data_IF_946779361349
#
_entry.id   IF_946779361349
#
_cell.length_a   1.000
_cell.length_b   1.000
_cell.length_c   1.000
_cell.angle_alpha   90.00
_cell.angle_beta   90.00
_cell.angle_gamma   90.00
#
_symmetry.space_group_name_H-M   'P 1'
#
loop_
_entity.id
_entity.type
_entity.pdbx_description
1 polymer ?
#
# COMPACT_ATOMS: atom_id res chain seq x y z
N UNK A 1 24.89 23.27 6.93
CA UNK A 1 24.95 21.62 6.80
C UNK A 1 24.20 21.57 5.33
N UNK A 2 24.81 21.20 4.49
CA UNK A 2 24.71 20.82 2.77
C UNK A 2 23.02 20.30 2.74
N UNK A 3 22.33 21.10 1.88
CA UNK A 3 20.78 20.67 1.79
C UNK A 3 21.20 20.15 -0.07
N UNK A 4 22.04 19.85 -0.51
CA UNK A 4 22.35 19.28 -1.63
C UNK A 4 22.77 17.42 -1.88
N UNK A 5 21.78 16.75 -1.92
CA UNK A 5 21.47 16.07 -2.81
C UNK A 5 19.53 15.18 -2.82
N UNK A 6 19.01 15.57 -3.81
CA UNK A 6 17.90 15.82 -4.64
C UNK A 6 17.80 14.55 -5.11
N UNK A 7 18.37 13.10 -4.84
CA UNK A 7 17.92 11.80 -5.22
C UNK A 7 16.53 11.54 -5.38
N UNK A 8 15.60 11.14 -6.25
CA UNK A 8 14.80 10.68 -6.05
C UNK A 8 14.10 9.62 -5.21
N UNK A 9 13.41 10.03 -4.22
CA UNK A 9 12.81 8.95 -3.07
C UNK A 9 12.71 7.92 -3.15
N UNK A 10 12.14 7.32 -4.75
CA UNK A 10 12.38 6.35 -4.73
C UNK A 10 13.32 5.44 -5.79
N UNK A 11 14.45 6.25 -6.06
CA UNK A 11 15.25 5.49 -6.68
C UNK A 11 16.32 5.30 -5.44
N UNK A 12 16.25 5.85 -4.19
CA UNK A 12 16.69 5.43 -3.04
C UNK A 12 16.37 4.25 -2.13
N UNK A 13 14.61 3.94 -2.43
CA UNK A 13 14.11 2.81 -2.04
C UNK A 13 14.83 1.85 -2.63
N UNK A 14 14.49 1.95 -3.90
CA UNK A 14 15.01 0.74 -4.74
C UNK A 14 16.18 0.51 -4.61
N UNK A 15 17.41 1.17 -4.07
CA UNK A 15 18.72 0.70 -3.66
C UNK A 15 18.78 0.02 -2.55
N UNK A 16 18.01 0.77 -1.88
CA UNK A 16 17.98 -0.48 -0.16
C UNK A 16 17.22 -1.85 -0.89
N UNK A 17 16.68 -1.95 -1.30
CA UNK A 17 15.66 -3.35 -1.79
C UNK A 17 16.70 -3.76 -2.44
N UNK A 18 17.43 -3.60 -2.92
CA UNK A 18 18.49 -4.03 -4.19
C UNK A 18 19.24 -5.86 -3.81
N UNK A 19 19.95 -5.75 -2.45
CA UNK A 19 20.18 -6.80 -1.72
C UNK A 19 18.78 -8.30 -1.91
N UNK A 20 17.74 -7.94 -1.65
CA UNK A 20 16.69 -9.01 -1.07
C UNK A 20 15.53 -8.31 -2.74
N UNK A 21 16.18 -8.21 -3.58
CA UNK A 21 15.71 -8.07 -5.02
C UNK A 21 14.51 -9.58 -5.58
N UNK A 22 15.19 -10.53 -5.03
CA UNK A 22 14.44 -12.03 -5.25
C UNK A 22 13.11 -12.30 -5.11
N UNK A 23 13.30 -11.74 -3.64
CA UNK A 23 11.69 -11.41 -2.80
C UNK A 23 10.83 -10.76 -3.83
N UNK A 24 11.43 -9.62 -3.64
CA UNK A 24 10.61 -8.66 -4.36
C UNK A 24 10.13 -9.35 -6.38
N UNK A 25 11.14 -9.73 -6.52
CA UNK A 25 10.42 -10.18 -8.10
C UNK A 25 9.56 -11.51 -7.39
N UNK A 26 9.75 -11.87 -7.09
CA UNK A 26 9.11 -13.73 -6.81
C UNK A 26 7.58 -12.82 -6.88
N UNK A 27 7.41 -12.48 -6.13
CA UNK A 27 5.86 -11.00 -5.49
C UNK A 27 5.72 -11.06 -7.03
N UNK A 28 6.05 -9.97 -7.48
CA UNK A 28 5.88 -9.46 -8.64
C UNK A 28 5.11 -10.54 -9.55
N UNK A 29 6.01 -11.54 -9.89
CA UNK A 29 5.46 -12.78 -11.04
C UNK A 29 4.43 -13.56 -10.46
N UNK A 30 4.42 -13.73 -9.27
CA UNK A 30 2.98 -14.06 -8.37
C UNK A 30 2.23 -13.24 -8.52
N UNK A 31 1.94 -12.05 -8.54
CA UNK A 31 1.03 -10.65 -8.65
C UNK A 31 0.47 -11.16 -9.94
N UNK A 32 1.28 -10.56 -11.08
CA UNK A 32 0.91 -10.91 -12.38
C UNK A 32 0.14 -12.08 -12.95
N UNK A 33 0.77 -13.26 -12.34
CA UNK A 33 -0.08 -14.42 -12.71
C UNK A 33 -1.65 -14.40 -11.77
N UNK A 34 -1.62 -14.19 -10.22
CA UNK A 34 -2.63 -13.94 -9.87
C UNK A 34 -3.73 -13.05 -10.88
N UNK A 35 -3.16 -11.79 -10.85
CA UNK A 35 -3.88 -11.01 -12.04
C UNK A 35 -4.72 -12.09 -12.93
N UNK A 36 -3.69 -12.66 -13.47
CA UNK A 36 -4.19 -13.42 -14.71
C UNK A 36 -5.29 -14.40 -14.41
N UNK A 37 -5.53 -15.04 -13.67
CA UNK A 37 -6.31 -16.12 -12.90
C UNK A 37 -7.85 -14.99 -12.27
N UNK A 38 -7.38 -13.65 -11.91
CA UNK A 38 -8.31 -12.67 -11.61
C UNK A 38 -9.07 -12.14 -12.86
N UNK A 39 -8.30 -12.15 -13.97
CA UNK A 39 -9.35 -12.61 -15.21
C UNK A 39 -10.69 -13.16 -15.69
N UNK A 40 -9.76 -14.56 -15.31
CA UNK A 40 -11.29 -15.56 -15.81
C UNK A 40 -12.21 -15.38 -15.72
N UNK A 41 -13.13 -14.86 -13.81
CA UNK A 41 -14.37 -14.77 -14.08
C UNK A 41 -14.81 -14.08 -14.47
N UNK A 42 -14.46 -12.87 -15.05
CA UNK A 42 -14.88 -11.73 -16.18
C UNK A 42 -15.14 -12.29 -17.35
N UNK A 43 -14.07 -13.74 -18.09
CA UNK A 43 -14.51 -13.92 -19.31
C UNK A 43 -15.62 -14.94 -19.06
N UNK A 44 -15.35 -15.76 -17.64
CA UNK A 44 -16.92 -16.37 -17.60
C UNK A 44 -18.16 -16.23 -17.56
N UNK A 45 -18.21 -14.82 -17.19
CA UNK A 45 -19.37 -14.26 -16.67
C UNK A 45 -20.11 -13.99 -18.41
N UNK A 46 -19.24 -13.30 -19.21
CA UNK A 46 -19.09 -12.83 -20.31
C UNK A 46 -19.51 -14.05 -21.39
N UNK A 47 -18.69 -15.29 -21.45
CA UNK A 47 -19.54 -16.33 -22.14
C UNK A 47 -21.07 -16.83 -21.75
N UNK A 48 -21.51 -17.00 -20.58
CA UNK A 48 -22.13 -17.36 -19.59
C UNK A 48 -23.73 -16.24 -20.23
N UNK A 49 -23.37 -14.92 -20.22
CA UNK A 49 -24.55 -13.39 -20.52
C UNK A 49 -24.56 -14.13 -21.88
N UNK A 50 -23.27 -14.56 -23.37
CA UNK A 50 -23.72 -13.89 -24.25
C UNK A 50 -24.39 -15.90 -24.42
N UNK A 51 -24.31 -16.83 -24.19
CA UNK A 51 -24.70 -18.17 -24.33
C UNK A 51 -26.48 -18.63 -23.49
N UNK A 52 -26.54 -17.28 -22.45
CA UNK A 52 -27.90 -17.27 -22.27
C UNK A 52 -28.76 -16.12 -22.86
N UNK A 53 -28.21 -15.32 -23.80
CA UNK A 53 -29.37 -14.19 -24.73
C UNK A 53 -29.01 -15.17 -25.82
N UNK A 54 -28.07 -16.28 -26.18
CA UNK A 54 -29.15 -17.21 -27.20
C UNK A 54 -29.47 -18.00 -27.03
N UNK A 55 -30.18 -18.14 -26.19
CA UNK A 55 -31.42 -19.05 -25.22
C UNK A 55 -30.84 -20.62 -25.25
N UNK A 56 -29.92 -20.62 -24.88
CA UNK A 56 -29.40 -21.99 -24.44
C UNK A 56 -29.76 -22.16 -22.83
N UNK A 57 -30.25 -22.72 -22.05
CA UNK A 57 -30.41 -23.16 -20.94
C UNK A 57 -30.11 -24.41 -20.46
N UNK A 58 -28.53 -24.63 -20.64
CA UNK A 58 -28.17 -25.82 -20.42
C UNK A 58 -27.48 -25.78 -19.33
N UNK A 59 -28.06 -26.35 -18.06
CA UNK A 59 -27.36 -26.11 -16.53
C UNK A 59 -26.45 -26.22 -16.44
N UNK A 60 -25.53 -27.68 -17.08
CA UNK A 60 -24.45 -28.35 -16.75
C UNK A 60 -22.77 -26.90 -17.30
N UNK A 61 -23.89 -26.49 -18.49
CA UNK A 61 -22.66 -25.56 -19.10
C UNK A 61 -22.50 -24.33 -18.45
N UNK A 62 -23.20 -23.72 -17.66
CA UNK A 62 -23.35 -22.88 -16.55
C UNK A 62 -22.14 -23.46 -15.17
N UNK A 63 -23.01 -24.57 -14.71
CA UNK A 63 -22.56 -25.09 -13.32
C UNK A 63 -20.47 -25.16 -13.69
N UNK A 64 -20.45 -25.48 -15.02
CA UNK A 64 -19.01 -25.60 -15.39
C UNK A 64 -18.22 -24.31 -15.81
N UNK A 65 -18.99 -23.14 -16.56
CA UNK A 65 -18.15 -22.18 -16.22
C UNK A 65 -18.58 -21.39 -14.44
N UNK A 66 -19.29 -21.71 -13.92
CA UNK A 66 -19.18 -21.29 -12.51
C UNK A 66 -17.79 -21.85 -11.63
N UNK A 67 -17.86 -23.15 -11.94
CA UNK A 67 -16.72 -23.87 -11.08
C UNK A 67 -15.75 -23.18 -11.95
N UNK A 68 -15.43 -22.81 -13.02
CA UNK A 68 -13.94 -22.46 -13.73
C UNK A 68 -13.94 -20.71 -12.92
N UNK A 69 -14.92 -20.16 -12.88
CA UNK A 69 -14.76 -18.71 -12.19
C UNK A 69 -14.46 -18.87 -10.91
N UNK A 70 -15.24 -19.95 -10.13
CA UNK A 70 -14.84 -20.24 -8.34
C UNK A 70 -13.14 -20.22 -8.49
N UNK A 71 -12.68 -21.39 -9.24
CA UNK A 71 -11.39 -21.72 -8.87
C UNK A 71 -9.99 -20.61 -9.14
N UNK A 72 -10.26 -20.05 -10.65
CA UNK A 72 -9.67 -18.49 -10.74
C UNK A 72 -9.79 -17.70 -9.61
N UNK A 73 -11.09 -18.05 -8.48
CA UNK A 73 -11.22 -17.09 -7.85
C UNK A 73 -9.81 -17.08 -6.49
N UNK A 74 -10.38 -18.74 -6.39
CA UNK A 74 -9.55 -19.14 -5.15
C UNK A 74 -7.72 -19.28 -5.92
N UNK A 75 -7.39 -19.32 -6.81
CA UNK A 75 -6.17 -19.55 -7.57
C UNK A 75 -5.71 -18.20 -7.24
N UNK A 76 -6.00 -17.32 -7.44
CA UNK A 76 -6.24 -16.08 -7.56
C UNK A 76 -5.77 -15.83 -5.71
N UNK A 77 -6.54 -15.94 -5.24
CA UNK A 77 -6.78 -15.64 -3.48
C UNK A 77 -5.13 -16.02 -3.14
N UNK A 78 -4.86 -17.52 -3.37
CA UNK A 78 -3.35 -17.88 -3.09
C UNK A 78 -2.47 -17.49 -3.96
N UNK A 79 -2.57 -17.06 -4.89
CA UNK A 79 -1.17 -16.39 -5.73
C UNK A 79 -0.84 -15.01 -4.83
N UNK A 80 -1.83 -14.53 -4.76
CA UNK A 80 -2.04 -12.95 -3.91
C UNK A 80 -1.01 -13.10 -2.48
N UNK A 81 -1.90 -14.11 -1.90
CA UNK A 81 -1.52 -14.22 -0.29
C UNK A 81 0.22 -14.82 -0.71
N UNK A 82 0.78 -15.45 -1.56
CA UNK A 82 1.58 -16.17 -1.41
C UNK A 82 2.67 -14.62 -2.18
N UNK A 83 2.27 -13.95 -2.71
CA UNK A 83 3.05 -12.68 -3.37
C UNK A 83 2.97 -12.32 -2.19
N UNK A 84 2.38 -11.79 -1.75
CA UNK A 84 2.17 -10.55 -0.15
C UNK A 84 2.81 -10.76 0.67
N UNK A 85 3.25 -12.25 1.05
CA UNK A 85 3.74 -13.21 1.99
C UNK A 85 5.47 -12.94 1.81
N UNK A 86 6.19 -13.18 0.27
CA UNK A 86 7.16 -12.95 -0.14
C UNK A 86 7.78 -11.53 -0.41
N UNK A 87 6.53 -10.76 -0.20
CA UNK A 87 7.31 -9.20 -0.38
C UNK A 87 7.02 -8.48 1.03
N UNK A 88 6.24 -9.10 2.02
CA UNK A 88 6.97 -8.67 3.42
C UNK A 88 8.05 -9.66 4.06
N UNK A 89 8.65 -11.01 3.41
CA UNK A 89 9.99 -11.67 3.61
C UNK A 89 10.66 -10.37 3.91
N UNK A 90 10.60 -10.35 2.56
CA UNK A 90 11.98 -9.17 1.46
C UNK A 90 11.90 -7.96 2.14
N UNK A 91 10.98 -7.39 2.73
CA UNK A 91 10.56 -6.17 3.13
C UNK A 91 11.51 -5.94 4.77
N UNK A 92 10.93 -6.85 5.06
CA UNK A 92 11.50 -7.35 7.18
C UNK A 92 13.08 -7.45 6.73
N UNK A 93 13.64 -8.28 5.77
CA UNK A 93 15.10 -8.19 5.85
C UNK A 93 15.66 -6.93 5.36
N UNK A 94 15.47 -5.93 4.73
CA UNK A 94 15.52 -4.55 4.37
C UNK A 94 15.52 -3.96 5.69
N UNK A 95 14.27 -3.92 6.55
CA UNK A 95 14.48 -3.14 7.29
C UNK A 95 15.20 -3.71 8.50
N UNK A 96 15.82 -4.75 8.55
CA UNK A 96 16.49 -5.48 9.58
C UNK A 96 17.64 -4.58 9.44
N UNK A 97 18.50 -5.06 8.36
CA UNK A 97 19.59 -4.63 7.76
C UNK A 97 19.59 -3.02 8.14
N UNK A 98 18.92 -2.46 7.70
CA UNK A 98 18.69 -0.79 7.66
C UNK A 98 18.85 -0.81 9.44
N UNK A 99 18.04 -1.26 10.24
CA UNK A 99 18.02 -0.51 11.66
C UNK A 99 19.88 -1.27 11.86
N UNK A 100 20.27 -2.48 11.88
CA UNK A 100 22.05 -2.90 11.71
C UNK A 100 22.91 -1.88 11.64
N UNK A 101 22.92 -1.25 10.36
CA UNK A 101 23.33 -0.21 9.77
C UNK A 101 22.86 0.98 10.50
N UNK A 102 22.29 1.31 10.89
CA UNK A 102 22.13 2.35 12.06
C UNK A 102 23.07 2.20 13.23
N UNK A 103 22.81 0.97 14.01
CA UNK A 103 23.24 0.30 15.19
C UNK A 103 24.93 0.73 14.89
N UNK A 104 25.52 -0.09 13.72
CA UNK A 104 27.01 0.07 13.68
C UNK A 104 27.29 1.47 13.34
N UNK A 105 26.34 2.30 12.86
CA UNK A 105 26.79 3.70 12.42
C UNK A 105 26.91 4.15 14.04
N UNK A 106 26.00 4.45 15.09
CA UNK A 106 25.62 5.00 16.22
C UNK A 106 26.96 4.67 16.93
N UNK A 107 27.41 2.81 17.05
CA UNK A 107 28.90 2.97 17.84
C UNK A 107 30.41 3.43 17.19
N UNK A 108 30.25 4.16 16.23
CA UNK A 108 31.29 5.07 15.45
C UNK A 108 31.03 6.24 15.87
N UNK A 109 29.97 6.45 15.97
CA UNK A 109 29.91 8.05 16.50
C UNK A 109 30.13 8.88 17.34
N UNK A 110 31.35 9.98 17.46
CA UNK A 110 31.51 10.61 18.62
C UNK A 110 30.50 10.61 20.14
N UNK A 111 31.46 10.44 21.42
CA UNK A 111 29.89 10.74 22.38
C UNK A 111 29.90 11.58 22.59
N UNK A 112 29.89 12.97 22.27
CA UNK A 112 29.43 14.42 22.60
C UNK A 112 28.06 14.34 21.09
N UNK A 113 28.06 13.38 20.36
CA UNK A 113 26.89 13.29 19.14
C UNK A 113 25.33 12.60 20.26
N UNK A 114 26.34 11.39 20.98
CA UNK A 114 25.01 10.99 21.65
C UNK A 114 24.55 11.45 22.78
N UNK A 115 26.01 12.15 23.89
CA UNK A 115 24.76 12.62 24.64
C UNK A 115 24.18 14.72 24.55
N UNK A 116 24.38 14.60 23.09
CA UNK A 116 23.60 15.57 23.20
C UNK A 116 22.38 15.89 22.33
N UNK A 117 22.12 14.25 22.05
CA UNK A 117 20.99 14.11 21.34
C UNK A 117 20.10 12.90 22.59
N UNK A 118 18.78 13.46 22.13
CA UNK A 118 17.53 12.99 23.31
C UNK A 118 17.08 11.32 22.95
N UNK A 119 17.24 10.65 23.63
CA UNK A 119 17.46 9.22 23.31
C UNK A 119 15.96 8.78 22.77
N UNK A 120 14.93 9.71 22.77
CA UNK A 120 13.61 9.67 22.22
C UNK A 120 13.75 10.24 20.47
N UNK A 121 14.71 11.15 20.56
CA UNK A 121 15.39 11.09 18.26
C UNK A 121 15.61 9.95 18.45
N UNK A 122 16.69 9.28 18.78
CA UNK A 122 17.57 8.25 18.42
C UNK A 122 16.72 7.00 18.28
N UNK A 123 15.67 6.79 19.18
CA UNK A 123 14.41 5.82 19.13
C UNK A 123 13.30 6.09 18.06
N UNK A 124 13.22 7.23 17.98
CA UNK A 124 12.29 7.54 16.70
C UNK A 124 12.90 7.08 15.10
N UNK A 125 13.98 7.57 14.98
CA UNK A 125 15.05 7.46 13.93
C UNK A 125 15.55 6.20 13.74
N UNK A 126 15.60 4.99 14.65
CA UNK A 126 15.74 3.72 14.49
C UNK A 126 14.82 2.65 14.65
N UNK A 127 13.57 3.10 14.75
CA UNK A 127 12.60 2.53 15.02
C UNK A 127 11.23 2.95 14.32
N UNK A 128 10.48 4.19 14.48
CA UNK A 128 9.49 4.26 13.83
C UNK A 128 9.84 4.92 12.38
N UNK A 129 10.93 5.87 12.10
CA UNK A 129 11.21 6.26 10.67
C UNK A 129 11.50 5.08 9.65
N UNK A 130 12.18 3.91 10.28
CA UNK A 130 12.31 2.63 9.35
C UNK A 130 11.10 1.95 9.01
N UNK A 131 10.24 1.72 10.31
CA UNK A 131 8.91 1.28 10.09
C UNK A 131 7.96 1.82 9.22
N UNK A 132 8.34 2.98 8.92
CA UNK A 132 7.59 4.02 8.13
C UNK A 132 7.72 3.52 6.35
N UNK A 133 9.23 2.63 6.43
CA UNK A 133 9.53 1.66 4.85
C UNK A 133 8.68 0.92 4.61
N UNK A 134 7.73 -0.20 5.69
CA UNK A 134 7.22 -0.57 5.51
C UNK A 134 6.49 -0.82 4.62
N UNK A 135 5.33 0.10 4.99
CA UNK A 135 4.05 -0.20 3.99
C UNK A 135 4.49 0.09 2.33
N UNK A 136 5.75 1.39 2.29
CA UNK A 136 5.96 1.48 0.42
C UNK A 136 6.66 0.11 -0.03
N UNK A 137 7.49 -0.18 0.81
CA UNK A 137 8.06 -1.33 0.02
C UNK A 137 7.21 -2.66 -0.12
N UNK A 138 6.55 -2.91 1.33
CA UNK A 138 6.15 -3.99 1.15
C UNK A 138 4.27 -4.15 0.16
N UNK A 139 4.05 -2.85 0.26
CA UNK A 139 2.74 -3.23 -0.41
C UNK A 139 2.82 -2.37 -2.10
N UNK A 140 3.57 -1.05 -1.71
CA UNK A 140 3.88 -0.55 -3.39
C UNK A 140 3.78 -1.49 -4.63
N UNK A 141 5.33 -2.27 -4.50
CA UNK A 141 5.62 -3.13 -5.36
C UNK A 141 4.44 -4.13 -6.32
N UNK A 142 4.12 -4.82 -5.12
CA UNK A 142 2.85 -6.00 -5.78
C UNK A 142 1.71 -5.03 -5.97
N UNK A 143 1.23 -4.26 -5.35
CA UNK A 143 -0.15 -4.04 -5.38
C UNK A 143 -0.22 -2.92 -6.67
N UNK A 144 0.95 -2.02 -6.80
CA UNK A 144 1.19 -1.47 -8.31
C UNK A 144 1.24 -2.21 -9.59
N UNK A 145 1.89 -3.20 -9.24
CA UNK A 145 2.17 -3.80 -10.29
C UNK A 145 0.61 -4.48 -10.63
N UNK A 146 -0.03 -5.02 -9.55
CA UNK A 146 -1.86 -5.67 -10.09
C UNK A 146 -2.40 -4.77 -10.47
N UNK A 147 -2.59 -3.54 -9.77
CA UNK A 147 -3.65 -2.44 -9.65
C UNK A 147 -3.74 -1.72 -11.06
N UNK A 148 -2.37 -1.74 -11.77
CA UNK A 148 -1.97 -1.50 -12.87
C UNK A 148 -2.27 -1.98 -14.40
N UNK A 149 -1.99 -3.73 -14.12
CA UNK A 149 -2.04 -4.42 -14.98
C UNK A 149 -3.52 -4.97 -15.15
N UNK A 150 -4.44 -5.16 -14.36
CA UNK A 150 -5.78 -5.70 -14.14
C UNK A 150 -6.31 -4.78 -15.45
N UNK A 151 -6.67 -3.52 -15.06
CA UNK A 151 -6.85 -2.40 -15.95
C UNK A 151 -6.84 -2.37 -17.65
N UNK A 152 -5.17 -2.36 -17.31
CA UNK A 152 -4.69 -2.49 -19.04
C UNK A 152 -5.25 -3.58 -19.28
N UNK A 153 -4.94 -5.12 -19.12
CA UNK A 153 -5.76 -6.39 -19.43
C UNK A 153 -7.02 -6.04 -20.05
N UNK A 154 -8.35 -5.33 -19.27
CA UNK A 154 -9.42 -5.16 -19.78
C UNK A 154 -9.52 -3.92 -20.83
N UNK A 155 -8.56 -2.93 -20.53
CA UNK A 155 -8.82 -2.07 -21.93
C UNK A 155 -8.39 -2.83 -23.29
N UNK A 156 -7.59 -4.03 -22.97
CA UNK A 156 -6.45 -4.59 -24.27
C UNK A 156 -7.79 -5.54 -24.77
N UNK A 157 -8.32 -6.00 -23.72
CA UNK A 157 -9.77 -7.26 -23.86
C UNK A 157 -10.72 -6.87 -24.31
N UNK A 158 -11.21 -5.40 -23.93
CA UNK A 158 -12.20 -4.53 -24.83
C UNK A 158 -11.93 -3.99 -26.07
N UNK A 159 -10.79 -3.65 -26.81
CA UNK A 159 -10.58 -2.95 -27.53
C UNK A 159 -10.40 -4.92 -29.02
N UNK A 160 -10.31 -5.49 -28.13
CA UNK A 160 -10.22 -6.98 -29.01
C UNK A 160 -11.77 -7.11 -29.52
N UNK A 161 -12.75 -7.02 -28.29
CA UNK A 161 -14.64 -7.54 -28.42
C UNK A 161 -15.13 -6.21 -29.19
N UNK A 162 -14.63 -4.79 -29.01
CA UNK A 162 -15.42 -3.71 -29.76
C UNK A 162 -14.44 -2.15 -29.40
N UNK A 163 -13.89 -2.04 -30.14
CA UNK A 163 -12.92 -0.53 -30.45
C UNK A 163 -14.02 0.84 -29.94
N UNK A 164 -15.16 0.60 -30.04
CA UNK A 164 -16.12 1.99 -30.18
C UNK A 164 -16.23 1.52 -28.01
N UNK A 165 -16.61 0.53 -28.08
CA UNK A 165 -16.72 0.30 -26.87
C UNK A 165 -15.65 0.72 -25.40
N UNK A 166 -14.84 -0.01 -25.80
CA UNK A 166 -13.25 0.37 -25.25
C UNK A 166 -12.98 2.08 -24.87
N UNK A 167 -13.28 2.97 -26.78
CA UNK A 167 -12.95 4.44 -26.40
C UNK A 167 -14.25 5.03 -25.46
N UNK A 168 -15.82 4.39 -25.37
CA UNK A 168 -16.69 4.79 -24.46
C UNK A 168 -15.98 4.78 -22.98
N UNK A 169 -15.58 3.28 -22.94
CA UNK A 169 -15.08 3.14 -21.41
C UNK A 169 -13.79 4.11 -21.34
N UNK A 170 -13.02 4.32 -21.56
CA UNK A 170 -11.98 5.53 -21.38
C UNK A 170 -12.13 6.45 -21.00
N UNK A 171 -13.11 7.38 -21.20
CA UNK A 171 -13.74 8.22 -20.77
C UNK A 171 -13.82 9.08 -19.73
N UNK A 172 -14.53 7.32 -18.71
CA UNK A 172 -14.75 7.64 -17.45
C UNK A 172 -13.06 7.87 -16.97
N UNK A 173 -12.10 7.41 -17.60
CA UNK A 173 -10.81 7.85 -16.42
C UNK A 173 -10.65 9.18 -16.72
N UNK A 174 -10.59 10.28 -18.25
CA UNK A 174 -10.19 11.97 -17.51
C UNK A 174 -11.68 12.51 -16.41
N UNK A 175 -12.75 11.70 -16.68
CA UNK A 175 -13.95 12.20 -15.61
C UNK A 175 -13.78 11.72 -14.14
N UNK A 176 -12.91 10.67 -14.27
CA UNK A 176 -12.61 10.16 -13.31
C UNK A 176 -11.30 11.25 -12.12
N UNK A 177 -10.79 11.14 -13.08
CA UNK A 177 -9.40 12.30 -12.72
C UNK A 177 -10.05 13.70 -12.40
N UNK A 178 -10.64 14.19 -12.91
CA UNK A 178 -11.19 15.51 -12.52
C UNK A 178 -11.89 15.87 -11.49
N UNK A 179 -13.13 14.23 -10.95
CA UNK A 179 -13.26 14.69 -9.98
C UNK A 179 -12.70 14.49 -8.79
N UNK A 180 -11.13 13.33 -9.04
CA UNK A 180 -9.97 13.50 -8.10
C UNK A 180 -9.57 14.70 -8.12
N UNK A 181 -9.10 15.61 -8.78
CA UNK A 181 -7.94 16.70 -8.67
C UNK A 181 -9.19 17.69 -8.12
N UNK A 182 -10.51 18.11 -8.28
CA UNK A 182 -11.35 18.47 -7.52
C UNK A 182 -11.39 17.96 -5.99
N UNK A 183 -11.39 16.95 -5.57
CA UNK A 183 -11.56 16.58 -4.07
C UNK A 183 -10.27 16.63 -4.06
N UNK A 184 -9.24 16.88 -4.20
CA UNK A 184 -7.74 16.75 -3.62
C UNK A 184 -7.47 18.19 -3.52
N UNK A 185 -8.04 19.49 -4.18
CA UNK A 185 -7.86 20.94 -4.13
C UNK A 185 -7.96 21.40 -2.38
N UNK A 186 -8.91 20.67 -2.11
CA UNK A 186 -8.95 21.28 -0.68
C UNK A 186 -8.69 20.10 0.34
N UNK A 187 -8.20 19.07 0.39
CA UNK A 187 -7.31 17.72 1.32
C UNK A 187 -6.14 18.10 1.97
N UNK A 188 -5.46 19.12 1.14
CA UNK A 188 -3.96 19.27 1.89
C UNK A 188 -4.86 20.44 3.16
N UNK A 189 -5.41 21.12 3.06
CA UNK A 189 -5.71 22.05 3.55
C UNK A 189 -6.72 21.55 5.36
N UNK A 190 -7.77 20.53 4.46
CA UNK A 190 -8.32 19.69 5.75
C UNK A 190 -7.46 18.83 6.86
N UNK A 191 -6.53 18.08 5.92
CA UNK A 191 -5.75 16.94 6.83
C UNK A 191 -4.65 17.83 7.79
N UNK A 192 -4.10 19.06 7.04
CA UNK A 192 -3.50 19.91 8.15
C UNK A 192 -4.32 20.33 9.37
N UNK A 193 -5.40 20.57 9.27
CA UNK A 193 -6.26 21.05 10.22
C UNK A 193 -6.98 19.96 11.03
N UNK A 194 -6.50 18.53 10.56
CA UNK A 194 -6.44 17.21 11.80
C UNK A 194 -5.21 16.90 12.47
N UNK A 195 -4.50 17.03 11.40
CA UNK A 195 -3.28 17.09 12.51
C UNK A 195 -2.49 17.92 13.22
N UNK A 196 -3.26 19.22 13.32
CA UNK A 196 -3.45 20.31 14.22
C UNK A 196 -3.72 19.47 15.22
N UNK A 197 -5.23 19.15 14.82
CA UNK A 197 -6.01 18.96 16.13
C UNK A 197 -5.63 17.50 16.86
N UNK A 198 -4.77 16.71 16.22
CA UNK A 198 -4.57 15.32 16.63
C UNK A 198 -3.43 15.54 17.74
N UNK A 199 -2.50 16.65 17.26
CA UNK A 199 -1.30 16.97 18.00
C UNK A 199 -1.78 18.13 19.38
N UNK A 200 -2.53 18.69 19.13
CA UNK A 200 -3.41 19.35 20.45
C UNK A 200 -4.21 18.43 21.50
N UNK A 201 -4.80 17.19 20.94
CA UNK A 201 -5.26 16.23 21.57
C UNK A 201 -4.08 15.79 22.18
N UNK A 202 -3.00 15.07 21.78
CA UNK A 202 -1.58 14.99 21.92
C UNK A 202 -1.06 15.42 23.06
N UNK A 203 -1.04 17.00 23.37
CA UNK A 203 -0.47 17.52 23.86
C UNK A 203 -1.42 17.82 25.56
N UNK A 204 -2.01 18.17 24.90
CA UNK A 204 -3.24 18.08 26.43
C UNK A 204 -3.08 16.97 26.85
N UNK A 205 -3.41 15.63 26.15
CA UNK A 205 -3.59 14.14 26.80
C UNK A 205 -1.83 14.07 27.99
N UNK A 206 -0.90 14.59 27.26
CA UNK A 206 0.51 14.29 27.97
C UNK A 206 0.27 15.56 29.30
N UNK A 207 -0.16 16.95 29.18
CA UNK A 207 -0.36 17.98 30.24
C UNK A 207 -1.42 16.85 31.12
N UNK A 208 -2.44 16.74 30.61
CA UNK A 208 -3.22 15.77 31.78
C UNK A 208 -2.95 14.58 32.46
N UNK A 209 -2.17 14.08 31.78
CA UNK A 209 -1.45 13.04 32.73
C UNK A 209 -0.06 13.03 33.61
N UNK A 210 0.41 14.37 33.00
CA UNK A 210 1.67 14.73 33.60
C UNK A 210 1.13 15.44 34.96
N UNK A 211 -0.44 16.16 35.07
CA UNK A 211 -0.73 16.89 36.23
C UNK A 211 -1.64 16.10 37.06
N UNK A 212 -2.14 14.80 36.70
CA UNK A 212 -3.07 14.06 37.31
C UNK A 212 -2.78 13.70 38.60
N UNK A 213 -1.60 13.89 39.25
CA UNK A 213 -0.76 13.73 40.61
C UNK A 213 -1.47 14.91 41.57
N UNK A 214 -1.70 16.42 40.97
CA UNK A 214 -1.83 17.94 41.26
C UNK A 214 -3.84 17.60 41.18
N UNK A 215 -4.09 16.81 39.90
CA UNK A 215 -6.00 17.33 40.18
C UNK A 215 -5.85 15.91 41.38
N UNK A 216 -5.29 15.09 41.66
CA UNK A 216 -6.14 14.13 42.79
C UNK A 216 -5.93 14.55 43.64
N UNK A 217 -4.50 15.50 44.36
CA UNK A 217 -4.13 16.64 45.68
C UNK A 217 -5.26 16.95 46.06
N UNK A 218 -6.23 18.04 44.60
CA UNK A 218 -6.92 18.88 45.03
C UNK A 218 -8.40 18.25 44.77
N UNK A 219 -8.85 17.21 44.38
CA UNK A 219 -9.96 16.57 44.28
C UNK A 219 -10.87 17.54 43.18
N UNK A 220 -10.09 17.73 42.29
CA UNK A 220 -10.69 18.55 41.46
C UNK A 220 -11.06 17.56 39.95
N UNK A 221 -10.89 16.29 40.16
CA UNK A 221 -11.52 15.76 38.76
C UNK A 221 -12.84 16.10 37.88
N UNK A 222 -13.91 16.55 38.43
CA UNK A 222 -14.93 17.14 37.67
C UNK A 222 -14.51 18.44 36.77
N UNK A 223 -13.50 19.27 36.74
CA UNK A 223 -13.45 20.82 36.58
C UNK A 223 -12.19 20.91 35.57
N UNK A 224 -11.77 19.03 35.18
CA UNK A 224 -10.28 19.44 34.63
C UNK A 224 -10.39 18.78 33.21
#
# INVERSE_FOLDING_TARGET
MNQSQGGNPFGRLVEFARPHKTGYIISVVLAVLGVAFGIVPYFATARMTIELLSGNRDLSFYMMWCLISGGGFVLKAILMGISTRASHEATFAVLSEARRKIASKLTRVPMGYILNTPSGQLKNGMVERIEQLEVPLAHVIPEMTSNLLVPIAIIIYLFILDWRMALVSLITIPVGMMCYMGMMKEYPKKYGEVVKAGNHMSATTVEYIGGIEVIKAFNQADNS
#
